data_IF_617050931204
#
_entry.id   IF_617050931204
#
_cell.length_a   1.000
_cell.length_b   1.000
_cell.length_c   1.000
_cell.angle_alpha   90.00
_cell.angle_beta   90.00
_cell.angle_gamma   90.00
#
_symmetry.space_group_name_H-M   'P 1'
#
loop_
_entity.id
_entity.type
_entity.pdbx_description
1 polymer ?
#
# COMPACT_ATOMS: atom_id res chain seq x y z
N UNK A 1 -7.44 42.73 1.86
CA UNK A 1 -7.77 41.63 1.12
C UNK A 1 -8.05 40.21 2.58
N UNK A 2 -8.53 40.20 2.98
CA UNK A 2 -9.05 39.06 4.41
C UNK A 2 -8.91 37.73 3.41
N UNK A 3 -8.16 36.82 2.88
CA UNK A 3 -8.62 35.31 2.96
C UNK A 3 -9.63 34.96 3.71
N UNK A 4 -11.03 35.20 3.20
CA UNK A 4 -11.86 34.54 4.41
C UNK A 4 -12.39 33.21 4.02
N UNK A 5 -12.92 32.12 5.28
CA UNK A 5 -13.56 30.89 4.62
C UNK A 5 -14.15 30.98 3.22
N UNK A 6 -14.75 31.87 2.76
CA UNK A 6 -15.41 31.85 1.08
C UNK A 6 -14.62 31.95 -0.29
N UNK A 7 -13.08 32.35 0.28
CA UNK A 7 -12.24 32.70 -1.01
C UNK A 7 -11.78 31.26 -0.89
N UNK A 8 -10.95 30.54 0.45
CA UNK A 8 -10.72 29.09 0.80
C UNK A 8 -11.73 28.00 0.24
N UNK A 9 -12.69 28.08 0.46
CA UNK A 9 -13.93 27.24 -0.17
C UNK A 9 -14.04 27.38 -1.99
N UNK A 10 -13.88 28.54 -2.52
CA UNK A 10 -13.58 28.65 -3.99
C UNK A 10 -12.28 28.22 -4.64
N UNK A 11 -11.08 28.09 -4.19
CA UNK A 11 -9.68 27.48 -3.72
C UNK A 11 -9.74 26.22 -3.64
N UNK A 12 -10.11 25.56 -2.93
CA UNK A 12 -10.68 23.73 -2.57
C UNK A 12 -11.97 23.28 -3.66
N UNK A 13 -12.21 24.31 -3.89
CA UNK A 13 -13.68 23.99 -5.19
C UNK A 13 -12.86 23.52 -6.38
N UNK A 14 -11.89 24.48 -6.74
CA UNK A 14 -11.31 24.46 -8.04
C UNK A 14 -10.44 23.34 -8.29
N UNK A 15 -9.63 22.85 -7.05
CA UNK A 15 -9.12 21.99 -7.11
C UNK A 15 -9.18 20.41 -7.26
N UNK A 16 -10.47 20.47 -6.40
CA UNK A 16 -11.73 19.40 -6.65
C UNK A 16 -12.31 19.13 -8.34
N UNK A 17 -11.98 20.36 -8.97
CA UNK A 17 -12.47 19.98 -10.15
C UNK A 17 -11.16 19.38 -11.35
N UNK A 18 -10.35 20.08 -10.74
CA UNK A 18 -9.57 19.32 -11.54
C UNK A 18 -8.34 18.46 -11.73
N UNK A 19 -8.15 18.26 -9.79
CA UNK A 19 -7.93 16.83 -9.62
C UNK A 19 -8.87 15.43 -9.34
N UNK A 20 -10.34 15.93 -9.15
CA UNK A 20 -11.22 15.22 -8.77
C UNK A 20 -11.74 14.81 -6.96
N UNK A 21 -13.17 14.40 -7.04
CA UNK A 21 -13.15 14.25 -5.32
C UNK A 21 -12.38 13.07 -4.87
N UNK A 22 -11.57 12.11 -5.96
CA UNK A 22 -10.72 11.01 -4.83
C UNK A 22 -9.26 11.45 -4.86
N UNK A 23 -8.84 12.40 -5.75
CA UNK A 23 -7.10 12.46 -6.00
C UNK A 23 -6.91 13.54 -4.81
N UNK A 24 -7.92 14.62 -4.02
CA UNK A 24 -7.41 14.77 -2.94
C UNK A 24 -7.54 14.38 -1.50
N UNK A 25 -8.42 13.38 -1.57
CA UNK A 25 -8.68 12.54 -0.18
C UNK A 25 -7.50 11.72 0.08
N UNK A 26 -6.58 11.04 -0.97
CA UNK A 26 -5.76 9.83 -1.36
C UNK A 26 -4.71 10.59 -1.47
N UNK A 27 -4.20 12.08 -1.95
CA UNK A 27 -3.33 12.68 -1.45
C UNK A 27 -2.93 13.07 -0.07
N UNK A 28 -3.58 13.43 0.79
CA UNK A 28 -3.86 13.81 1.88
C UNK A 28 -3.56 12.47 2.44
N UNK A 29 -4.24 12.03 2.61
CA UNK A 29 -4.23 10.19 3.35
C UNK A 29 -2.78 9.71 3.00
N UNK A 30 -1.67 9.77 2.01
CA UNK A 30 -0.48 9.83 1.46
C UNK A 30 0.47 10.32 2.39
N UNK A 31 0.10 11.72 2.22
CA UNK A 31 1.06 12.79 2.42
C UNK A 31 0.65 12.78 4.14
N UNK A 32 -0.22 13.08 4.88
CA UNK A 32 -0.39 12.64 6.40
C UNK A 32 -0.07 11.83 6.99
N UNK A 33 0.53 10.17 6.60
CA UNK A 33 1.04 9.05 6.74
C UNK A 33 2.76 9.23 6.70
N UNK A 34 3.16 9.81 5.86
CA UNK A 34 4.29 10.67 5.99
C UNK A 34 5.14 11.46 6.65
N UNK A 35 3.78 12.97 6.47
CA UNK A 35 4.11 13.57 7.63
C UNK A 35 3.95 13.08 9.11
N UNK A 36 3.08 12.24 9.38
CA UNK A 36 2.99 11.26 10.92
C UNK A 36 4.41 10.67 11.16
N UNK A 37 5.06 9.62 10.46
CA UNK A 37 6.05 9.29 10.45
C UNK A 37 7.38 10.23 10.76
N UNK A 38 7.41 11.29 9.96
CA UNK A 38 8.35 12.64 10.34
C UNK A 38 8.12 13.47 11.08
N UNK A 39 7.22 13.76 11.36
CA UNK A 39 6.95 14.22 13.13
C UNK A 39 7.22 13.51 14.77
N UNK A 40 6.91 12.40 14.28
CA UNK A 40 7.48 10.85 15.28
C UNK A 40 9.24 11.09 15.42
N UNK A 41 9.37 10.69 14.23
CA UNK A 41 10.98 10.88 14.45
C UNK A 41 11.49 12.20 14.93
N UNK A 42 11.15 13.50 14.08
CA UNK A 42 11.73 14.61 14.61
C UNK A 42 11.40 14.87 16.20
N UNK A 43 9.98 14.64 16.66
CA UNK A 43 9.43 14.60 17.84
C UNK A 43 10.94 14.04 19.17
N UNK A 44 11.35 12.95 18.40
CA UNK A 44 12.45 12.07 19.25
C UNK A 44 13.02 12.61 19.43
N UNK A 45 13.85 13.32 18.08
CA UNK A 45 15.00 14.33 18.86
C UNK A 45 15.09 15.25 19.27
N UNK A 46 14.10 15.51 19.65
CA UNK A 46 13.89 16.66 20.58
C UNK A 46 13.45 16.19 21.61
N UNK A 47 12.88 15.30 22.25
CA UNK A 47 12.47 14.56 23.20
C UNK A 47 13.85 13.82 24.34
N UNK A 48 14.92 13.82 22.71
CA UNK A 48 16.09 13.14 23.38
C UNK A 48 17.07 14.06 24.48
N UNK A 49 17.00 15.53 24.25
CA UNK A 49 17.10 16.73 24.97
C UNK A 49 16.09 16.82 26.50
N UNK A 50 15.08 16.19 26.19
CA UNK A 50 14.19 16.57 27.43
C UNK A 50 13.90 14.71 28.07
N UNK A 51 13.99 13.85 27.81
CA UNK A 51 13.61 12.37 28.17
C UNK A 51 14.64 11.78 29.97
N UNK A 52 15.75 12.74 30.23
CA UNK A 52 16.35 12.59 31.21
C UNK A 52 15.72 12.76 33.05
N UNK A 53 14.24 13.11 32.96
CA UNK A 53 12.93 14.03 33.51
C UNK A 53 12.16 13.21 33.98
N UNK A 54 11.43 12.22 32.90
CA UNK A 54 10.30 11.58 33.21
C UNK A 54 10.09 10.01 33.24
N UNK A 55 11.30 9.29 33.50
CA UNK A 55 11.57 7.68 33.58
C UNK A 55 10.19 7.03 34.79
N UNK A 56 10.24 8.01 35.40
CA UNK A 56 9.86 7.44 37.12
C UNK A 56 8.07 7.39 36.92
N UNK A 57 7.25 7.44 36.51
CA UNK A 57 6.01 7.45 36.47
C UNK A 57 5.02 6.59 35.43
N UNK A 58 5.91 5.78 34.63
CA UNK A 58 4.88 4.87 33.91
C UNK A 58 4.80 3.65 33.57
N UNK A 59 5.42 2.92 35.23
CA UNK A 59 5.41 1.83 35.40
C UNK A 59 4.14 1.28 36.50
N UNK A 60 2.35 1.44 35.91
CA UNK A 60 1.54 0.42 37.03
C UNK A 60 0.47 0.45 35.42
N UNK A 61 0.65 0.61 34.22
CA UNK A 61 -0.84 0.37 33.52
C UNK A 61 0.22 -0.64 32.05
N UNK A 62 0.32 -1.86 32.82
CA UNK A 62 0.33 -2.72 32.00
C UNK A 62 -0.29 -3.64 31.93
N UNK A 63 -1.83 -4.18 31.29
CA UNK A 63 -2.47 -4.73 31.50
C UNK A 63 -2.39 -5.62 30.40
N UNK A 64 -1.89 -6.65 30.16
CA UNK A 64 -2.30 -7.95 28.92
C UNK A 64 -3.34 -8.29 28.35
N UNK A 65 -3.79 -7.36 27.57
CA UNK A 65 -4.82 -8.14 26.81
C UNK A 65 -4.29 -8.95 25.96
N UNK A 66 -4.69 -10.39 26.06
CA UNK A 66 -4.47 -11.41 25.12
C UNK A 66 -4.86 -11.35 23.75
N UNK A 67 -3.65 -11.89 23.11
CA UNK A 67 -3.51 -12.49 21.62
C UNK A 67 -5.35 -12.13 20.86
N UNK A 68 -5.61 -11.05 19.64
CA UNK A 68 -6.45 -11.61 19.08
C UNK A 68 -5.25 -11.93 17.44
N UNK A 69 -5.32 -12.97 17.23
CA UNK A 69 -4.77 -13.32 15.97
C UNK A 69 -5.73 -12.80 14.68
N UNK A 70 -4.93 -11.79 13.44
CA UNK A 70 -5.66 -11.86 12.92
C UNK A 70 -5.98 -12.82 12.03
N UNK A 71 -7.11 -13.46 12.16
CA UNK A 71 -7.66 -14.46 11.19
C UNK A 71 -7.70 -14.01 9.34
N UNK A 72 -6.98 -14.47 8.72
CA UNK A 72 -6.64 -13.94 7.06
C UNK A 72 -8.22 -14.08 6.89
N UNK A 73 -8.72 -12.79 6.96
CA UNK A 73 -10.44 -12.63 6.05
C UNK A 73 -10.38 -12.67 4.77
N UNK A 74 -10.48 -13.71 4.00
CA UNK A 74 -11.08 -14.20 2.43
C UNK A 74 -12.47 -13.29 2.81
N UNK A 75 -12.11 -12.20 2.61
CA UNK A 75 -13.29 -11.36 2.02
C UNK A 75 -13.39 -11.52 0.82
N UNK A 76 -15.08 -12.00 0.87
CA UNK A 76 -15.13 -12.97 -0.87
C UNK A 76 -15.77 -11.43 -1.73
N UNK A 77 -14.84 -11.71 -2.67
CA UNK A 77 -15.13 -10.87 -4.03
C UNK A 77 -16.66 -11.50 -4.31
N UNK A 78 -17.38 -10.43 -4.56
CA UNK A 78 -18.46 -10.97 -6.12
C UNK A 78 -18.20 -11.59 -6.85
N UNK A 79 -18.08 -13.30 -7.30
CA UNK A 79 -17.43 -13.76 -8.53
C UNK A 79 -18.81 -13.27 -9.80
N UNK A 80 -18.25 -12.16 -10.48
CA UNK A 80 -18.65 -12.05 -12.00
C UNK A 80 -18.74 -13.08 -12.52
N UNK A 81 -19.22 -14.22 -12.69
CA UNK A 81 -19.86 -15.19 -13.81
C UNK A 81 -19.29 -14.45 -14.77
N UNK A 82 -18.30 -14.36 -15.49
CA UNK A 82 -17.87 -14.71 -17.12
C UNK A 82 -17.99 -15.65 -17.46
N UNK A 83 -18.97 -16.26 -18.51
CA UNK A 83 -18.54 -17.43 -19.22
C UNK A 83 -17.32 -16.93 -19.65
N UNK A 84 -16.29 -17.89 -19.52
CA UNK A 84 -14.86 -18.67 -19.91
C UNK A 84 -14.93 -19.01 -21.21
N UNK A 85 -15.45 -18.41 -22.32
CA UNK A 85 -14.69 -19.41 -23.19
C UNK A 85 -13.92 -19.87 -23.48
N UNK A 86 -13.90 -21.54 -23.45
CA UNK A 86 -12.88 -21.90 -23.52
C UNK A 86 -11.84 -21.83 -24.78
N UNK A 87 -11.13 -20.55 -25.15
CA UNK A 87 -9.95 -21.04 -26.20
C UNK A 87 -9.04 -22.05 -25.68
N UNK A 88 -9.20 -23.29 -26.76
CA UNK A 88 -8.13 -23.89 -26.42
C UNK A 88 -6.74 -23.59 -26.35
N UNK A 89 -5.96 -23.33 -24.93
CA UNK A 89 -4.77 -23.08 -24.89
C UNK A 89 -3.89 -23.88 -26.01
N UNK A 90 -3.27 -23.13 -27.27
CA UNK A 90 -2.49 -23.10 -27.88
C UNK A 90 -1.04 -22.69 -27.16
N UNK A 91 -0.51 -23.94 -26.48
CA UNK A 91 1.13 -23.62 -25.96
C UNK A 91 1.76 -24.13 -27.15
N UNK A 92 2.47 -23.26 -27.36
CA UNK A 92 3.63 -23.56 -28.11
C UNK A 92 4.50 -24.10 -27.92
N UNK A 93 4.09 -25.34 -28.26
CA UNK A 93 5.32 -26.73 -28.44
C UNK A 93 6.50 -26.43 -28.95
N UNK A 94 7.35 -26.77 -27.68
CA UNK A 94 8.34 -26.48 -28.09
C UNK A 94 9.08 -27.56 -29.45
N UNK A 95 9.08 -27.15 -30.73
CA UNK A 95 10.09 -27.91 -31.71
C UNK A 95 11.19 -29.26 -31.15
N UNK A 96 10.41 -30.05 -31.08
CA UNK A 96 10.51 -31.97 -30.88
C UNK A 96 11.65 -31.88 -31.99
N UNK A 97 12.53 -32.73 -31.52
CA UNK A 97 13.31 -33.51 -32.67
C UNK A 97 14.76 -32.20 -33.12
N UNK A 98 15.91 -32.62 -33.55
CA UNK A 98 16.50 -33.55 -34.38
C UNK A 98 17.97 -34.45 -33.15
N UNK A 99 17.63 -35.59 -32.89
CA UNK A 99 18.81 -36.19 -32.13
C UNK A 99 19.73 -36.58 -34.27
N UNK A 100 20.90 -35.92 -33.75
CA UNK A 100 21.87 -36.12 -34.99
C UNK A 100 22.50 -37.44 -35.16
N UNK A 101 21.83 -38.26 -35.82
CA UNK A 101 22.57 -39.54 -35.71
C UNK A 101 23.94 -39.44 -35.77
N UNK A 102 24.78 -39.25 -35.46
CA UNK A 102 26.19 -39.54 -35.08
C UNK A 102 26.76 -41.15 -35.33
N UNK A 103 25.98 -42.20 -35.99
CA UNK A 103 26.22 -43.27 -36.35
C UNK A 103 26.54 -43.71 -37.83
N UNK A 104 27.51 -44.03 -38.61
CA UNK A 104 27.56 -44.29 -39.60
C UNK A 104 28.86 -43.37 -40.60
N UNK A 105 29.80 -43.84 -40.80
CA UNK A 105 31.13 -43.72 -41.96
C UNK A 105 31.92 -42.93 -40.71
N UNK A 106 33.04 -43.49 -40.51
CA UNK A 106 33.58 -44.91 -40.99
C UNK A 106 33.46 -45.20 -42.71
N UNK A 107 34.37 -44.16 -43.30
CA UNK A 107 35.79 -44.86 -44.38
C UNK A 107 36.16 -43.34 -44.94
#
# INVERSE_FOLDING_TARGET
MNLGPWELALIIFVVFLLFGASRLPNAARSLGRSMRIFKSEMDEMKTDKQAVAQEKQAIEQQQPTAHTVPQPSVQQQPVQQQPVQQQPVQQPQPPVEHPQRDYGQQQ
#
